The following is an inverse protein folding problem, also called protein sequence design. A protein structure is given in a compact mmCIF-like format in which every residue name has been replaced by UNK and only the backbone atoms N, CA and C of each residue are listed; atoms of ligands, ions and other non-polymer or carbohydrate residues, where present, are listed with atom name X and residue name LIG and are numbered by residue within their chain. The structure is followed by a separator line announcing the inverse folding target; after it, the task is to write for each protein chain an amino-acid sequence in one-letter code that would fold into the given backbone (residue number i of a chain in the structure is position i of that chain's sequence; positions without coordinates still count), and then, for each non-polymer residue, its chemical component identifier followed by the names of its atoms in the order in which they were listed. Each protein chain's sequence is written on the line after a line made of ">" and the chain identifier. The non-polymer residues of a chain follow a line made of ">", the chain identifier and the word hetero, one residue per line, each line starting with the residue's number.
data_IF_310715110931
#
_entry.id   IF_310715110931
#
_cell.length_a   1.000
_cell.length_b   1.000
_cell.length_c   1.000
_cell.angle_alpha   90.00
_cell.angle_beta   90.00
_cell.angle_gamma   90.00
#
_symmetry.space_group_name_H-M   'P 1'
#
loop_
_entity.id
_entity.type
_entity.pdbx_description
1 polymer ?
#
# COMPACT_ATOMS: atom_id res chain seq x y z
N UNK A 1 10.21 28.36 -17.63
CA UNK A 1 10.73 26.68 -17.44
C UNK A 1 10.17 26.20 -18.49
N UNK A 2 10.10 25.12 -19.36
CA UNK A 2 9.18 24.77 -20.12
C UNK A 2 8.83 23.21 -19.05
N UNK A 3 7.19 23.20 -19.65
CA UNK A 3 6.72 22.16 -19.00
C UNK A 3 7.32 21.08 -18.61
N UNK A 4 7.76 20.60 -17.81
CA UNK A 4 8.49 19.78 -18.06
C UNK A 4 7.71 18.56 -17.11
N UNK A 5 7.32 17.44 -17.72
CA UNK A 5 6.67 16.35 -17.42
C UNK A 5 7.11 15.30 -16.24
N UNK A 6 6.33 14.73 -14.82
CA UNK A 6 7.02 14.22 -14.02
C UNK A 6 6.18 12.71 -13.93
N UNK A 7 6.48 11.78 -14.65
CA UNK A 7 5.95 10.66 -14.02
C UNK A 7 6.02 9.50 -12.86
N UNK A 8 4.92 9.21 -12.03
CA UNK A 8 4.83 8.82 -10.78
C UNK A 8 4.21 7.24 -11.52
N UNK A 9 4.34 6.72 -11.26
CA UNK A 9 4.25 5.24 -11.12
C UNK A 9 3.48 4.35 -10.18
N UNK A 10 1.75 3.99 -10.81
CA UNK A 10 1.00 4.03 -9.41
C UNK A 10 1.38 2.18 -9.04
N UNK A 11 2.37 1.94 -8.16
CA UNK A 11 2.74 0.70 -7.65
C UNK A 11 3.79 0.69 -6.38
N UNK A 12 3.58 0.01 -6.09
CA UNK A 12 4.79 -0.74 -4.86
C UNK A 12 4.49 0.34 -3.28
N UNK A 13 5.42 1.38 -3.00
CA UNK A 13 4.75 2.77 -1.77
C UNK A 13 4.51 3.76 -2.26
N UNK A 14 3.74 3.80 -3.70
CA UNK A 14 2.82 4.74 -4.20
C UNK A 14 1.15 4.88 -3.05
N UNK A 15 0.73 3.49 -3.31
CA UNK A 15 -0.72 3.02 -2.00
C UNK A 15 -0.16 3.50 -0.65
N UNK A 16 0.91 3.89 -0.08
CA UNK A 16 1.30 4.28 0.95
C UNK A 16 1.25 5.73 1.02
N UNK A 17 1.94 6.35 0.13
CA UNK A 17 2.56 7.74 0.12
C UNK A 17 1.85 8.53 -1.16
N UNK A 18 0.73 8.22 -1.75
CA UNK A 18 0.55 9.42 -3.07
C UNK A 18 -0.07 10.52 -2.18
N UNK A 19 -0.77 10.51 -1.28
CA UNK A 19 -1.12 11.75 -0.82
C UNK A 19 -0.07 12.86 -0.43
N UNK A 20 1.14 11.76 -0.34
CA UNK A 20 2.11 13.23 0.09
C UNK A 20 2.66 13.27 -1.13
N UNK A 21 3.33 12.52 -1.71
CA UNK A 21 3.67 12.72 -3.26
C UNK A 21 2.06 13.92 -4.16
N UNK A 22 1.45 13.63 -4.06
CA UNK A 22 0.47 15.07 -5.38
C UNK A 22 0.10 16.11 -4.48
N UNK A 23 0.31 16.10 -2.74
CA UNK A 23 0.53 17.74 -2.17
C UNK A 23 1.84 18.30 -2.45
N UNK A 24 2.86 17.60 -2.00
CA UNK A 24 4.02 18.11 -2.67
C UNK A 24 4.44 18.40 -4.03
N UNK A 25 4.23 17.67 -5.09
CA UNK A 25 3.79 18.55 -6.34
C UNK A 25 3.22 19.31 -6.49
N UNK A 26 2.24 19.72 -6.01
CA UNK A 26 1.04 20.95 -6.27
C UNK A 26 1.50 21.84 -5.41
N UNK A 27 2.55 21.88 -4.35
CA UNK A 27 2.76 22.91 -3.91
C UNK A 27 4.14 23.48 -4.40
N UNK A 28 4.45 22.50 -5.10
CA UNK A 28 5.73 22.51 -6.30
C UNK A 28 5.53 23.53 -7.56
N UNK A 29 4.26 23.55 -7.87
CA UNK A 29 3.37 24.21 -9.18
C UNK A 29 3.81 23.02 -10.27
N UNK A 30 3.72 21.71 -9.77
CA UNK A 30 4.08 20.61 -10.98
C UNK A 30 2.44 19.27 -10.89
N UNK A 31 2.43 19.13 -12.32
CA UNK A 31 1.13 18.55 -12.39
C UNK A 31 1.82 17.26 -12.49
N UNK A 32 2.13 16.16 -11.70
CA UNK A 32 2.55 15.09 -12.34
C UNK A 32 1.16 13.95 -12.77
N UNK A 33 2.25 13.47 -13.68
CA UNK A 33 1.89 12.25 -14.61
C UNK A 33 1.44 11.09 -14.08
N UNK A 34 0.13 10.40 -13.40
CA UNK A 34 0.24 8.93 -12.68
C UNK A 34 0.00 8.02 -14.08
N UNK A 35 1.10 7.13 -13.37
CA UNK A 35 0.43 5.69 -14.40
C UNK A 35 -1.21 5.30 -14.58
N UNK A 36 -1.47 4.93 -15.63
CA UNK A 36 -2.74 3.88 -15.62
C UNK A 36 -2.78 3.27 -14.74
N UNK A 37 -4.05 2.66 -13.97
CA UNK A 37 -4.44 1.84 -13.54
C UNK A 37 -4.05 0.29 -13.94
N UNK A 38 -3.60 -0.51 -12.90
CA UNK A 38 -3.21 -1.72 -13.03
C UNK A 38 -3.94 -2.51 -14.56
N UNK A 39 -3.24 -3.07 -15.25
CA UNK A 39 -4.08 -4.05 -16.21
C UNK A 39 -3.41 -5.17 -16.55
N UNK A 40 -4.37 -5.81 -17.68
CA UNK A 40 -3.21 -7.29 -17.91
C UNK A 40 -2.39 -7.06 -18.78
N UNK A 41 -2.35 -5.67 -19.66
CA UNK A 41 -1.39 -5.65 -20.80
C UNK A 41 -0.14 -4.91 -20.42
N UNK A 42 -0.14 -3.86 -19.18
CA UNK A 42 0.79 -3.71 -18.18
C UNK A 42 1.18 -4.37 -17.65
N UNK A 43 0.57 -5.27 -17.16
CA UNK A 43 1.09 -6.42 -15.88
C UNK A 43 2.09 -7.37 -17.19
N UNK A 44 1.83 -7.92 -18.07
CA UNK A 44 2.24 -8.57 -19.36
C UNK A 44 3.78 -7.75 -19.83
N UNK A 45 3.76 -6.51 -20.04
CA UNK A 45 4.71 -5.67 -20.63
C UNK A 45 5.90 -5.81 -19.45
N UNK A 46 5.90 -5.81 -17.96
CA UNK A 46 6.49 -5.81 -16.97
C UNK A 46 6.96 -7.59 -16.83
N UNK A 47 6.15 -8.35 -17.39
CA UNK A 47 6.63 -9.96 -17.27
C UNK A 47 7.38 -10.21 -18.18
N UNK A 48 7.39 -9.29 -19.45
CA UNK A 48 8.17 -9.83 -20.50
C UNK A 48 9.34 -9.00 -20.51
N UNK A 49 9.94 -7.70 -19.61
CA UNK A 49 10.91 -7.08 -19.54
C UNK A 49 11.91 -7.50 -17.64
N UNK A 50 11.06 -8.33 -16.99
CA UNK A 50 11.41 -9.10 -15.52
C UNK A 50 12.02 -10.64 -15.73
N UNK A 51 13.15 -10.44 -14.69
CA UNK A 51 13.85 -11.70 -14.34
C UNK A 51 12.13 -12.47 -14.05
N UNK A 52 11.67 -14.05 -14.30
CA UNK A 52 11.17 -15.04 -13.99
C UNK A 52 10.63 -14.96 -12.52
N UNK A 53 11.71 -15.34 -10.93
CA UNK A 53 12.05 -14.90 -10.38
C UNK A 53 11.44 -13.82 -9.59
N UNK A 54 11.43 -13.12 -9.89
CA UNK A 54 10.97 -11.70 -9.07
C UNK A 54 9.38 -11.75 -8.56
N UNK A 55 9.18 -11.46 -7.57
CA UNK A 55 8.04 -11.03 -7.27
C UNK A 55 7.20 -10.10 -7.80
N UNK A 56 6.08 -10.56 -8.35
CA UNK A 56 4.94 -9.84 -8.95
C UNK A 56 4.85 -8.24 -8.73
N UNK A 57 4.90 -8.19 -7.82
CA UNK A 57 5.50 -6.11 -7.74
C UNK A 57 6.16 -5.18 -8.55
N UNK A 58 7.19 -5.92 -8.47
CA UNK A 58 8.28 -5.86 -9.18
C UNK A 58 7.83 -5.81 -10.79
N UNK A 59 7.16 -6.74 -11.45
CA UNK A 59 6.89 -6.76 -12.75
C UNK A 59 5.52 -5.62 -13.09
N UNK A 60 4.99 -6.06 -12.17
CA UNK A 60 3.86 -4.74 -11.67
C UNK A 60 4.35 -3.35 -11.89
N UNK A 61 5.03 -3.02 -11.41
CA UNK A 61 6.42 -1.40 -11.05
C UNK A 61 7.18 -1.38 -12.80
N UNK A 62 7.61 -2.38 -13.42
CA UNK A 62 8.17 -2.36 -14.65
C UNK A 62 7.19 -2.15 -15.64
N UNK A 63 6.18 -2.62 -15.23
CA UNK A 63 4.61 -2.25 -16.49
C UNK A 63 4.61 -0.85 -16.51
N UNK A 64 4.32 -0.15 -15.15
CA UNK A 64 3.88 0.98 -14.87
C UNK A 64 5.06 1.79 -14.88
N UNK A 65 6.60 1.94 -15.44
CA UNK A 65 7.17 2.76 -15.90
C UNK A 65 7.22 2.46 -17.24
N UNK A 66 7.31 1.57 -18.24
CA UNK A 66 7.16 1.18 -19.44
C UNK A 66 5.19 2.10 -19.93
N UNK A 67 4.31 2.10 -19.18
CA UNK A 67 3.30 2.97 -19.70
C UNK A 67 3.62 4.43 -19.52
N UNK A 68 4.29 5.19 -18.31
CA UNK A 68 4.86 6.25 -18.31
C UNK A 68 5.95 6.95 -19.26
N UNK A 69 6.41 5.95 -19.74
CA UNK A 69 7.70 6.19 -21.00
C UNK A 69 6.63 6.56 -22.19
N UNK A 70 5.80 5.72 -23.00
CA UNK A 70 4.74 5.89 -23.33
C UNK A 70 3.95 6.94 -23.74
N UNK A 71 3.45 7.73 -22.52
CA UNK A 71 3.34 8.71 -21.86
C UNK A 71 4.28 9.94 -22.60
N UNK A 72 5.08 9.83 -22.92
CA UNK A 72 6.24 10.71 -22.93
C UNK A 72 6.53 12.12 -21.89
N UNK A 73 6.93 10.61 -20.56
CA UNK A 73 7.25 12.18 -19.49
C UNK A 73 8.64 12.29 -19.74
N UNK A 74 9.11 13.38 -19.30
CA UNK A 74 10.81 13.64 -19.29
C UNK A 74 11.47 12.76 -17.66
N UNK A 75 10.97 12.65 -16.74
CA UNK A 75 11.09 12.35 -15.64
C UNK A 75 10.31 11.21 -15.18
N UNK A 76 10.55 10.13 -14.65
CA UNK A 76 9.64 9.16 -13.40
C UNK A 76 10.96 9.21 -12.11
N UNK A 77 9.89 10.12 -11.01
CA UNK A 77 10.04 9.67 -10.09
C UNK A 77 10.48 8.51 -8.77
N UNK A 78 11.22 7.62 -8.29
CA UNK A 78 11.74 6.24 -8.40
C UNK A 78 12.29 6.44 -7.06
N UNK A 79 12.09 6.75 -5.78
CA UNK A 79 12.81 7.24 -4.66
C UNK A 79 13.05 5.61 -4.14
N UNK A 80 14.38 5.62 -3.94
CA UNK A 80 14.94 4.37 -3.19
C UNK A 80 14.68 4.10 -1.48
N UNK A 81 13.60 3.12 -1.60
CA UNK A 81 13.16 3.29 0.07
C UNK A 81 14.84 2.83 0.74
N UNK A 82 14.98 3.54 1.45
CA UNK A 82 16.14 2.20 2.28
C UNK A 82 15.79 1.89 3.93
N UNK A 83 14.87 3.35 4.66
CA UNK A 83 14.71 3.12 6.06
C UNK A 83 13.09 4.47 6.21
N UNK A 84 12.36 3.69 6.78
CA UNK A 84 10.80 4.63 7.50
C UNK A 84 10.70 4.34 8.67
N UNK A 85 11.85 3.69 9.43
CA UNK A 85 12.11 3.45 10.85
C UNK A 85 13.31 3.49 11.44
N UNK A 86 13.80 3.87 12.69
CA UNK A 86 15.52 4.09 12.79
C UNK A 86 15.85 2.37 12.84
N UNK A 87 17.12 2.36 12.28
CA UNK A 87 17.70 1.19 12.12
C UNK A 87 17.10 -0.44 11.96
N UNK A 88 16.05 -0.12 11.53
CA UNK A 88 15.63 -1.03 10.28
C UNK A 88 15.41 -0.87 9.07
N UNK A 89 15.57 -1.55 7.76
CA UNK A 89 15.53 -1.22 6.30
C UNK A 89 14.10 -1.89 6.22
N UNK A 90 13.96 -1.55 4.55
CA UNK A 90 12.90 -2.10 3.68
C UNK A 90 13.43 -3.10 2.79
N UNK A 91 12.37 -3.73 2.16
CA UNK A 91 13.18 -5.06 1.46
C UNK A 91 13.89 -4.10 0.52
N UNK A 92 15.40 -5.58 0.27
CA UNK A 92 16.50 -4.36 -0.67
C UNK A 92 16.17 -4.13 -1.99
N UNK A 93 14.75 -4.63 -2.83
CA UNK A 93 14.13 -4.41 -3.68
C UNK A 93 14.09 -2.80 -3.79
N UNK A 94 13.26 -2.42 -3.03
CA UNK A 94 13.38 -0.88 -2.57
C UNK A 94 14.66 0.17 -2.94
N UNK A 95 15.09 -0.28 -2.07
CA UNK A 95 17.10 0.45 -2.17
C UNK A 95 17.10 0.44 -3.85
N UNK A 96 17.59 -0.87 -4.53
CA UNK A 96 18.20 -1.47 -5.59
C UNK A 96 16.87 -1.06 -6.96
N UNK A 97 15.44 -0.35 -7.02
CA UNK A 97 14.76 -0.02 -7.47
C UNK A 97 14.98 0.45 -8.90
N UNK A 98 15.13 1.47 -8.64
CA UNK A 98 15.88 2.88 -10.11
C UNK A 98 17.11 1.64 -10.33
N UNK A 99 18.00 0.68 -9.80
CA UNK A 99 19.29 0.01 -11.00
C UNK A 99 18.18 -0.93 -11.64
N UNK A 100 17.45 -1.74 -11.10
CA UNK A 100 16.83 -2.97 -11.32
C UNK A 100 15.80 -2.29 -13.03
N UNK A 101 15.25 -1.25 -12.90
CA UNK A 101 14.00 -0.11 -13.51
C UNK A 101 15.39 0.14 -14.73
N UNK A 102 16.37 0.53 -14.59
CA UNK A 102 16.83 0.96 -15.93
C UNK A 102 17.48 -0.42 -16.74
N UNK A 103 18.08 -1.66 -15.62
CA UNK A 103 18.45 -2.72 -16.02
C UNK A 103 17.35 -3.33 -16.95
N UNK A 104 16.34 -4.01 -16.44
CA UNK A 104 15.68 -4.20 -17.32
C UNK A 104 14.53 -3.67 -18.52
N UNK A 105 14.97 -1.90 -18.44
CA UNK A 105 14.54 -1.34 -19.23
C UNK A 105 15.72 0.29 -19.80
N UNK A 106 16.64 -0.76 -20.40
CA UNK A 106 17.84 -0.31 -21.70
C UNK A 106 17.75 1.29 -22.43
N UNK A 107 16.58 1.07 -22.80
CA UNK A 107 15.89 1.98 -24.04
C UNK A 107 14.77 2.74 -23.19
N UNK A 108 14.88 3.15 -22.00
CA UNK A 108 14.13 3.78 -21.33
C UNK A 108 14.62 5.28 -22.08
N UNK A 109 13.61 6.50 -22.28
CA UNK A 109 14.01 7.51 -22.77
C UNK A 109 13.95 8.68 -21.58
N UNK A 110 12.61 8.33 -20.89
CA UNK A 110 12.74 9.38 -19.44
C UNK A 110 13.73 9.07 -18.52
N UNK A 111 14.61 10.19 -18.07
CA UNK A 111 15.52 10.31 -16.88
C UNK A 111 14.69 9.69 -15.29
N UNK A 112 15.27 8.90 -14.47
CA UNK A 112 15.25 8.26 -13.53
C UNK A 112 15.34 9.62 -12.23
N UNK A 113 14.30 10.06 -11.46
CA UNK A 113 14.75 10.48 -10.05
C UNK A 113 14.47 9.77 -9.20
N UNK A 114 15.83 9.72 -8.59
CA UNK A 114 16.05 8.22 -7.93
C UNK A 114 16.77 8.83 -6.25
N UNK A 115 15.96 9.70 -5.75
CA UNK A 115 16.65 10.31 -3.84
C UNK A 115 16.89 8.95 -3.19
N UNK A 116 17.40 8.85 -1.98
CA UNK A 116 17.32 8.09 -1.29
C UNK A 116 16.50 8.55 0.18
N UNK A 117 15.66 7.53 0.65
CA UNK A 117 14.54 7.56 1.35
C UNK A 117 14.85 6.85 2.73
N UNK A 118 15.74 8.15 3.84
CA UNK A 118 16.39 7.45 4.97
C UNK A 118 15.60 8.25 6.48
N UNK A 119 14.57 7.46 7.09
CA UNK A 119 14.07 8.24 7.78
C UNK A 119 13.76 8.00 9.15
N UNK A 120 13.59 8.09 10.03
CA UNK A 120 13.54 7.20 10.96
C UNK A 120 11.89 7.02 12.14
N UNK A 121 11.32 7.42 10.51
CA UNK A 121 9.71 7.15 11.01
C UNK A 121 9.00 7.30 9.76
N UNK A 122 7.42 7.19 9.42
CA UNK A 122 7.14 7.22 8.51
C UNK A 122 6.83 8.63 7.73
N UNK A 123 7.43 9.65 8.59
CA UNK A 123 7.45 10.95 7.96
C UNK A 123 8.61 10.91 7.36
N UNK A 124 8.80 11.08 5.75
CA UNK A 124 9.80 11.52 4.43
C UNK A 124 10.19 12.99 4.27
N UNK A 125 9.64 13.49 5.06
CA UNK A 125 9.54 15.23 4.62
C UNK A 125 10.94 16.02 4.65
N UNK A 126 11.99 14.86 5.24
CA UNK A 126 12.86 15.75 5.54
C UNK A 126 13.91 16.04 4.15
N UNK A 127 14.19 17.10 3.98
CA UNK A 127 14.72 17.59 2.86
C UNK A 127 15.92 16.79 2.44
N UNK A 128 17.16 16.49 2.97
CA UNK A 128 17.73 15.40 2.85
C UNK A 128 17.22 13.98 1.48
N UNK A 129 16.18 13.98 1.80
CA UNK A 129 15.24 12.33 0.95
C UNK A 129 14.86 13.42 -0.05
N UNK A 130 14.92 14.32 -0.29
CA UNK A 130 14.28 14.87 -1.50
C UNK A 130 15.56 15.89 -2.43
N UNK A 131 16.89 15.79 -2.41
CA UNK A 131 17.92 16.67 -2.69
C UNK A 131 18.21 16.62 -3.94
N UNK A 132 17.70 15.46 -4.78
CA UNK A 132 18.63 14.90 -6.41
C UNK A 132 16.61 15.74 -6.60
N UNK A 133 16.09 15.38 -6.30
CA UNK A 133 14.67 15.88 -7.22
C UNK A 133 14.52 17.55 -6.67
N UNK A 134 15.26 18.28 -5.42
CA UNK A 134 15.15 19.73 -5.94
C UNK A 134 16.14 20.10 -7.07
N UNK A 135 17.17 19.87 -6.37
CA UNK A 135 18.77 20.00 -8.13
C UNK A 135 18.24 19.67 -9.47
N UNK A 136 17.27 18.55 -9.90
CA UNK A 136 16.83 18.63 -11.18
C UNK A 136 15.44 19.05 -11.61
N UNK A 137 14.94 19.44 -10.34
CA UNK A 137 13.58 20.81 -10.66
C UNK A 137 13.73 22.11 -10.48
N UNK A 138 15.17 22.53 -10.92
CA UNK A 138 15.83 23.64 -10.40
C UNK A 138 15.07 24.44 -9.00
N UNK A 139 14.44 23.64 -8.10
CA UNK A 139 13.85 24.36 -6.68
C UNK A 139 14.38 24.70 -5.90
N UNK A 140 14.55 25.95 -5.31
CA UNK A 140 15.37 25.70 -3.88
C UNK A 140 15.32 25.07 -2.77
N UNK A 141 16.12 25.33 -2.12
CA UNK A 141 16.39 24.12 -0.66
C UNK A 141 14.84 24.86 0.05
N UNK A 142 14.29 26.67 0.78
CA UNK A 142 13.48 27.08 0.84
C UNK A 142 12.17 26.46 0.45
N UNK A 143 11.83 26.74 -1.23
CA UNK A 143 10.60 26.26 -1.43
C UNK A 143 10.58 24.64 -1.31
N UNK A 144 11.51 23.76 -1.35
CA UNK A 144 10.98 22.74 -1.02
C UNK A 144 11.17 21.77 0.44
N UNK A 145 11.67 22.70 0.71
CA UNK A 145 11.40 22.70 2.80
C UNK A 145 9.66 22.94 2.90
N UNK A 146 9.52 24.28 2.71
CA UNK A 146 7.68 24.54 2.47
C UNK A 146 7.01 23.73 2.13
N UNK A 147 7.37 23.14 1.10
CA UNK A 147 6.53 22.06 0.45
C UNK A 147 6.15 21.02 0.77
N UNK A 148 7.63 20.60 1.39
CA UNK A 148 7.61 18.89 2.21
C UNK A 148 6.77 18.99 3.58
N UNK A 149 7.17 20.15 3.95
CA UNK A 149 6.44 20.55 5.30
C UNK A 149 4.94 20.06 5.25
N UNK A 150 3.97 21.55 3.98
CA UNK A 150 3.21 21.09 3.67
C UNK A 150 1.88 19.77 3.54
N UNK A 151 3.41 18.92 2.62
CA UNK A 151 2.93 17.30 2.39
C UNK A 151 2.90 16.74 3.34
N UNK A 152 3.36 16.59 4.34
CA UNK A 152 3.58 15.51 5.22
C UNK A 152 2.59 15.90 6.15
N UNK A 153 2.31 17.44 6.58
CA UNK A 153 0.70 17.92 7.42
C UNK A 153 -0.15 17.07 6.84
N UNK A 154 -0.16 17.13 5.09
CA UNK A 154 -1.22 16.55 4.44
C UNK A 154 -1.48 15.36 4.59
N UNK A 155 -0.46 14.81 4.54
CA UNK A 155 -0.61 12.69 4.45
C UNK A 155 -1.19 12.38 5.68
N UNK A 156 -0.29 13.67 6.98
CA UNK A 156 -1.28 12.97 8.62
C UNK A 156 -2.00 13.07 8.65
N UNK A 157 -3.11 14.16 7.88
CA UNK A 157 -4.32 14.06 8.12
C UNK A 157 -5.48 12.75 7.39
N UNK A 158 -4.60 12.56 6.11
CA UNK A 158 -4.84 11.13 5.25
C UNK A 158 -5.21 10.35 6.77
N UNK A 159 -3.91 10.00 6.93
CA UNK A 159 -3.30 8.42 7.99
C UNK A 159 -4.28 8.44 8.98
N UNK A 160 -4.87 9.69 9.52
CA UNK A 160 -6.14 9.95 10.76
C UNK A 160 -7.29 9.46 10.25
N UNK A 161 -7.43 9.74 9.02
CA UNK A 161 -8.94 8.93 8.75
C UNK A 161 -8.51 7.40 8.49
N UNK A 162 -7.40 6.97 7.82
CA UNK A 162 -7.36 5.60 7.87
C UNK A 162 -7.04 5.06 9.14
N UNK A 163 -6.66 5.39 10.28
CA UNK A 163 -6.91 5.33 11.51
C UNK A 163 -8.59 4.96 12.22
N UNK A 164 -8.96 5.98 11.51
CA UNK A 164 -10.52 6.04 11.76
C UNK A 164 -11.53 5.05 11.43
N UNK A 165 -10.66 4.08 10.22
CA UNK A 165 -11.81 2.93 9.87
C UNK A 165 -11.94 3.43 8.50
N UNK A 166 -11.79 4.32 7.63
CA UNK A 166 -11.74 4.49 6.26
C UNK A 166 -10.43 3.23 5.59
N UNK A 167 -10.96 3.25 4.32
CA UNK A 167 -10.30 2.43 3.54
C UNK A 167 -9.00 2.88 2.63
N UNK A 168 -7.80 2.68 1.97
CA UNK A 168 -7.18 3.57 1.02
C UNK A 168 -8.03 3.41 -0.24
N UNK A 169 -8.63 2.53 -0.46
CA UNK A 169 -9.56 2.43 -1.15
C UNK A 169 -10.37 3.52 -2.02
N UNK A 170 -10.44 4.12 -0.41
CA UNK A 170 -11.67 5.50 -0.54
C UNK A 170 -11.65 6.43 -1.27
N UNK A 171 -9.57 6.62 -1.37
CA UNK A 171 -9.05 7.55 -1.53
C UNK A 171 -8.92 7.40 -3.18
N UNK A 172 -8.24 6.25 -3.53
CA UNK A 172 -7.65 5.65 -5.02
C UNK A 172 -8.44 6.32 -5.89
N UNK A 173 -8.27 6.44 -7.21
CA UNK A 173 -8.77 6.60 -8.48
C UNK A 173 -8.73 8.34 -8.72
N UNK A 174 -8.43 8.75 -7.06
CA UNK A 174 -8.04 10.61 -7.42
C UNK A 174 -6.42 10.87 -7.67
N UNK A 175 -6.82 11.09 -8.81
CA UNK A 175 -5.17 11.76 -9.57
C UNK A 175 -4.78 13.33 -9.53
N UNK A 176 -6.18 14.00 -8.75
CA UNK A 176 -5.73 15.70 -9.04
C UNK A 176 -5.76 16.11 -7.78
N UNK A 177 -5.11 16.99 -6.67
CA UNK A 177 -4.75 16.93 -5.47
C UNK A 177 -6.17 17.76 -4.65
N UNK A 178 -6.75 18.70 -5.74
CA UNK A 178 -7.98 19.64 -4.89
C UNK A 178 -9.08 18.41 -5.27
N UNK A 179 -9.32 17.64 -5.79
CA UNK A 179 -10.21 16.64 -5.58
C UNK A 179 -9.99 15.93 -4.19
N UNK A 180 -8.61 15.60 -3.89
CA UNK A 180 -8.31 14.66 -2.88
C UNK A 180 -8.61 15.37 -1.44
N UNK A 181 -8.40 17.02 -1.44
CA UNK A 181 -8.48 17.46 -0.67
C UNK A 181 -9.89 17.84 0.15
N UNK A 182 -10.63 17.95 -1.00
CA UNK A 182 -12.10 18.20 -0.68
C UNK A 182 -12.76 17.10 -0.45
N UNK A 183 -11.94 15.97 -0.68
CA UNK A 183 -12.78 14.23 -0.19
C UNK A 183 -11.90 14.16 1.05
N UNK A 184 -10.66 14.26 1.51
CA UNK A 184 -10.70 14.18 2.86
C UNK A 184 -11.18 15.35 3.74
N UNK A 185 -11.07 16.75 3.23
CA UNK A 185 -12.01 17.39 4.67
C UNK A 185 -13.83 17.26 4.72
N UNK A 186 -14.04 16.12 3.53
CA UNK A 186 -15.71 15.64 3.07
C UNK A 186 -15.46 14.78 4.58
N UNK A 187 -14.74 14.01 4.66
CA UNK A 187 -14.64 12.80 5.63
C UNK A 187 -14.47 12.94 6.97
N UNK A 188 -13.47 13.85 7.22
CA UNK A 188 -12.72 14.85 8.53
C UNK A 188 -14.18 15.66 9.02
N UNK A 189 -15.27 15.99 8.39
CA UNK A 189 -16.06 16.58 8.91
C UNK A 189 -17.46 15.82 8.84
N UNK A 190 -17.56 14.58 8.31
CA UNK A 190 -18.50 13.90 8.08
C UNK A 190 -19.12 12.82 9.93
N UNK A 191 -20.16 13.01 9.72
CA UNK A 191 -21.12 12.33 11.13
C UNK A 191 -21.22 10.79 11.00
N UNK A 192 -21.13 10.90 9.62
CA UNK A 192 -20.96 9.16 9.26
C UNK A 192 -19.64 8.47 9.14
N UNK A 193 -19.78 7.30 10.10
CA UNK A 193 -19.12 6.12 10.40
C UNK A 193 -18.80 5.69 8.93
N UNK A 194 -16.99 5.25 8.64
CA UNK A 194 -16.47 4.70 7.94
C UNK A 194 -17.25 3.26 7.76
N UNK A 195 -17.32 2.58 6.23
CA UNK A 195 -18.04 1.24 6.30
C UNK A 195 -17.63 0.17 7.27
N UNK A 196 -15.84 0.42 8.29
CA UNK A 196 -15.42 -0.46 8.83
C UNK A 196 -15.94 -0.29 10.17
N UNK A 197 -16.57 0.46 10.26
CA UNK A 197 -17.32 1.42 12.15
C UNK A 197 -18.79 0.94 11.50
N UNK A 198 -19.69 0.81 10.86
CA UNK A 198 -21.23 0.63 10.76
C UNK A 198 -21.32 -0.78 11.05
N UNK A 199 -22.69 -0.24 12.10
CA UNK A 199 -22.78 -1.38 13.08
C UNK A 199 -23.88 -2.47 12.60
N UNK A 200 -24.56 -1.88 11.37
CA UNK A 200 -25.03 -2.43 9.89
C UNK A 200 -24.45 -2.17 8.77
N UNK A 201 -24.11 -2.88 7.93
CA UNK A 201 -24.29 -3.02 6.99
C UNK A 201 -25.91 -3.41 6.01
N UNK A 202 -26.15 -2.16 5.48
CA UNK A 202 -27.61 -2.12 4.56
C UNK A 202 -28.23 -3.67 4.69
N UNK A 203 -29.37 -3.59 5.67
CA UNK A 203 -30.22 -4.52 6.06
C UNK A 203 -31.32 -5.54 4.82
N UNK A 204 -30.20 -5.57 3.82
CA UNK A 204 -31.09 -6.60 3.19
C UNK A 204 -30.74 -8.06 3.50
N UNK A 205 -29.72 -8.71 4.33
CA UNK A 205 -29.25 -10.15 5.08
C UNK A 205 -29.77 -9.70 5.91
N UNK A 206 -30.64 -10.90 6.68
CA UNK A 206 -30.33 -11.14 8.53
C UNK A 206 -29.54 -11.83 8.73
N UNK A 207 -27.99 -11.84 8.05
CA UNK A 207 -26.97 -12.82 8.29
C UNK A 207 -26.22 -12.11 8.99
N UNK A 208 -25.34 -12.30 10.50
CA UNK A 208 -24.67 -11.56 10.89
C UNK A 208 -23.39 -11.22 10.49
N UNK A 209 -22.73 -9.84 10.84
CA UNK A 209 -21.78 -9.46 10.15
C UNK A 209 -20.26 -9.97 10.13
N UNK A 210 -19.62 -10.32 9.29
CA UNK A 210 -18.28 -11.15 9.06
C UNK A 210 -17.38 -9.82 9.39
N UNK A 211 -16.36 -9.86 10.60
CA UNK A 211 -15.02 -8.70 10.48
C UNK A 211 -13.62 -9.37 10.34
N UNK A 212 -13.45 -8.94 9.06
CA UNK A 212 -12.30 -9.82 8.53
C UNK A 212 -10.84 -8.64 8.59
N UNK A 213 -10.04 -8.97 9.57
CA UNK A 213 -8.67 -8.11 9.07
C UNK A 213 -7.93 -8.86 7.69
N UNK A 214 -7.68 -8.04 6.62
CA UNK A 214 -6.83 -7.85 5.67
C UNK A 214 -5.21 -7.58 5.64
N UNK A 215 -4.46 -8.59 5.80
CA UNK A 215 -2.74 -8.60 6.30
C UNK A 215 -2.35 -8.47 5.22
N UNK A 216 -1.41 -7.54 4.86
CA UNK A 216 -0.57 -7.79 3.36
C UNK A 216 0.00 -6.42 2.90
N UNK A 217 1.00 -6.26 2.36
CA UNK A 217 1.55 -5.21 1.54
C UNK A 217 1.03 -4.22 0.68
N UNK A 218 1.06 -2.88 1.19
CA UNK A 218 -0.23 -1.89 0.83
C UNK A 218 -0.22 -2.16 -0.95
N UNK A 219 0.59 -2.68 -1.46
CA UNK A 219 0.34 -2.48 -3.08
C UNK A 219 -0.31 -4.22 -3.20
N UNK A 220 -0.13 -5.30 -2.66
CA UNK A 220 -0.92 -6.73 -2.59
C UNK A 220 -2.48 -6.26 -2.23
N UNK A 221 -2.30 -5.07 -1.24
CA UNK A 221 -4.10 -5.23 -0.49
C UNK A 221 -4.54 -4.35 -1.42
N UNK A 222 -4.05 -3.08 -2.17
CA UNK A 222 -4.63 -2.17 -2.53
C UNK A 222 -4.62 -1.96 -4.08
N UNK A 223 -3.59 -2.90 -4.95
CA UNK A 223 -3.63 -2.77 -6.57
C UNK A 223 -4.69 -3.68 -6.64
N UNK A 224 -5.97 -2.84 -7.01
CA UNK A 224 -7.45 -3.62 -7.46
C UNK A 224 -6.97 -4.98 -8.34
N UNK A 225 -5.87 -4.40 -9.40
CA UNK A 225 -5.95 -6.09 -10.49
C UNK A 225 -5.34 -7.28 -10.11
N UNK A 226 -3.86 -6.52 -9.08
CA UNK A 226 -3.43 -7.96 -8.55
C UNK A 226 -4.27 -8.80 -7.65
N UNK A 227 -4.76 -8.20 -6.63
CA UNK A 227 -5.59 -9.00 -5.69
C UNK A 227 -7.30 -8.96 -6.07
N UNK A 228 -7.54 -9.18 -7.51
CA UNK A 228 -8.67 -9.68 -7.91
C UNK A 228 -9.77 -8.65 -7.21
N UNK A 229 -9.46 -7.57 -7.10
CA UNK A 229 -10.56 -6.66 -6.40
C UNK A 229 -11.51 -7.34 -4.99
N UNK A 230 -9.85 -7.94 -4.07
CA UNK A 230 -10.66 -8.51 -2.91
C UNK A 230 -11.23 -8.00 -1.83
N UNK A 231 -10.98 -6.27 -1.60
CA UNK A 231 -11.46 -5.72 -0.70
C UNK A 231 -13.30 -5.90 -0.99
N UNK A 232 -13.52 -5.26 -2.58
CA UNK A 232 -15.44 -5.14 -2.60
C UNK A 232 -15.49 -6.12 -2.69
N UNK A 233 -15.03 -7.53 -2.96
CA UNK A 233 -15.43 -8.52 -3.11
C UNK A 233 -16.10 -8.82 -1.76
N UNK A 234 -15.34 -9.21 -0.80
CA UNK A 234 -15.30 -8.82 0.52
C UNK A 234 -16.75 -8.32 1.06
N UNK A 235 -16.91 -7.48 0.76
CA UNK A 235 -17.66 -6.46 1.20
C UNK A 235 -19.41 -6.37 0.40
N UNK A 236 -19.06 -7.06 -0.98
CA UNK A 236 -20.04 -7.68 -1.70
C UNK A 236 -20.62 -8.82 -0.97
N UNK A 237 -19.72 -9.69 -0.45
CA UNK A 237 -20.04 -10.74 0.61
C UNK A 237 -20.72 -10.63 1.91
N UNK A 238 -20.93 -9.10 2.01
CA UNK A 238 -21.37 -8.78 3.09
C UNK A 238 -20.12 -8.72 4.61
N UNK A 239 -19.20 -8.58 4.05
CA UNK A 239 -17.85 -8.68 5.47
C UNK A 239 -17.36 -7.15 5.20
N UNK A 240 -17.05 -7.05 6.80
CA UNK A 240 -16.48 -5.59 7.44
C UNK A 240 -15.11 -6.36 6.83
N UNK A 241 -14.05 -5.03 6.36
CA UNK A 241 -12.47 -5.84 6.29
C UNK A 241 -12.10 -4.29 6.85
N UNK A 242 -11.59 -5.01 8.04
CA UNK A 242 -9.88 -4.60 8.55
C UNK A 242 -9.08 -3.97 7.72
N UNK A 243 -7.87 -3.48 7.89
CA UNK A 243 -6.55 -3.56 7.03
C UNK A 243 -5.21 -3.00 8.22
N UNK A 244 -4.06 -3.50 7.95
CA UNK A 244 -3.13 -2.91 9.00
C UNK A 244 -2.66 -1.27 9.20
N UNK A 245 -3.39 -0.77 7.77
CA UNK A 245 -3.40 1.00 7.42
C UNK A 245 -4.60 1.34 8.45
N UNK A 246 -4.74 0.60 8.74
CA UNK A 246 -6.16 1.25 10.36
C UNK A 246 -5.20 0.73 11.47
N UNK A 247 -4.56 0.85 11.89
CA UNK A 247 -3.48 0.85 13.46
C UNK A 247 -2.82 1.55 12.97
N UNK A 248 -2.53 2.30 13.67
CA UNK A 248 -1.45 3.54 14.35
C UNK A 248 -0.34 3.19 14.43
N UNK A 249 0.42 4.10 14.19
CA UNK A 249 1.95 3.62 14.56
C UNK A 249 1.97 3.01 16.22
N UNK A 250 1.62 3.60 17.39
CA UNK A 250 1.82 3.36 18.43
C UNK A 250 1.19 2.39 18.93
N UNK A 251 -0.12 1.74 18.32
CA UNK A 251 -0.67 -0.08 18.40
C UNK A 251 0.30 -0.82 18.10
N UNK A 252 1.16 -0.73 16.61
CA UNK A 252 2.12 -1.14 16.12
C UNK A 252 3.42 -1.66 17.30
N UNK A 253 3.80 -0.04 17.49
CA UNK A 253 4.91 -0.15 18.36
C UNK A 253 4.89 -0.83 19.75
N UNK A 254 3.94 -0.95 20.31
CA UNK A 254 3.13 -1.51 21.75
C UNK A 254 3.05 -2.76 21.44
N UNK A 255 2.76 -3.62 20.14
CA UNK A 255 2.35 -5.32 19.75
C UNK A 255 3.96 -5.58 19.30
N UNK A 256 4.68 -4.74 18.78
CA UNK A 256 6.48 -5.19 18.64
C UNK A 256 6.90 -5.11 19.84
N UNK A 257 6.80 -4.42 20.69
CA UNK A 257 7.46 -4.29 22.45
C UNK A 257 7.45 -5.92 23.06
N UNK A 258 6.81 -6.14 22.12
CA UNK A 258 6.17 -7.72 23.38
C UNK A 258 7.09 -8.92 22.23
N UNK A 259 8.23 -8.84 21.27
CA UNK A 259 9.13 -9.29 20.60
C UNK A 259 10.21 -9.38 21.24
N UNK A 260 11.18 -10.66 21.49
CA UNK A 260 12.53 -10.41 21.96
C UNK A 260 13.19 -9.63 21.17
N UNK A 261 12.52 -9.83 19.65
CA UNK A 261 13.93 -8.98 18.64
C UNK A 261 12.51 -8.51 17.47
N UNK A 262 12.89 -7.38 16.84
CA UNK A 262 12.04 -6.80 15.97
C UNK A 262 12.57 -7.77 14.44
N UNK A 263 11.39 -7.60 13.59
CA UNK A 263 11.91 -8.56 12.16
C UNK A 263 12.92 -7.71 11.50
N UNK A 264 13.35 -8.15 10.44
CA UNK A 264 14.66 -7.39 9.90
C UNK A 264 14.11 -6.73 8.95
N UNK A 265 12.66 -6.40 8.16
CA UNK A 265 12.94 -5.34 7.73
C UNK A 265 10.77 -5.17 7.93
N UNK A 266 11.29 -3.51 7.82
CA UNK A 266 10.04 -2.60 8.39
C UNK A 266 8.67 -2.85 8.35
N UNK A 267 7.66 -3.01 6.82
CA UNK A 267 6.68 -3.27 6.66
C UNK A 267 6.03 -4.72 7.33
N UNK A 268 7.55 -5.67 7.21
CA UNK A 268 7.09 -7.30 7.92
C UNK A 268 7.09 -6.86 9.39
N UNK A 269 7.18 -5.67 10.21
CA UNK A 269 7.17 -5.23 11.33
C UNK A 269 5.98 -5.35 11.68
N UNK A 270 5.42 -3.87 11.23
CA UNK A 270 4.26 -3.23 10.77
C UNK A 270 3.21 -4.26 10.52
N UNK A 271 3.32 -5.22 9.27
CA UNK A 271 2.49 -6.20 9.20
C UNK A 271 2.34 -7.11 10.55
N UNK A 272 2.66 -7.34 10.83
CA UNK A 272 3.09 -8.62 12.52
C UNK A 272 2.05 -7.62 13.07
N UNK A 273 2.78 -6.36 13.81
CA UNK A 273 2.16 -5.37 15.15
C UNK A 273 0.58 -5.26 14.76
N UNK A 274 0.20 -4.97 13.14
CA UNK A 274 -1.09 -4.86 12.99
C UNK A 274 -1.52 -6.30 13.29
N UNK A 275 -1.17 -7.57 12.47
CA UNK A 275 -1.71 -8.89 12.87
C UNK A 275 -2.21 -9.12 14.40
N UNK A 276 -0.76 -8.69 15.34
CA UNK A 276 -1.30 -9.44 16.18
C UNK A 276 -2.85 -8.50 17.20
N UNK A 277 -2.21 -7.15 16.75
CA UNK A 277 -3.58 -6.47 17.64
C UNK A 277 -5.19 -7.06 17.00
N UNK A 278 -5.28 -7.50 15.90
CA UNK A 278 -6.52 -8.24 15.01
C UNK A 278 -6.44 -9.22 15.84
N UNK A 279 -5.60 -10.22 16.08
CA UNK A 279 -5.68 -11.29 16.94
C UNK A 279 -6.28 -11.31 18.44
N UNK A 280 -5.75 -10.38 19.04
CA UNK A 280 -6.01 -9.85 20.27
C UNK A 280 -7.41 -9.41 20.49
N UNK A 281 -8.19 -9.01 19.00
CA UNK A 281 -9.39 -7.92 19.01
C UNK A 281 -10.27 -9.10 19.09
N UNK A 282 -11.42 -9.42 20.08
CA UNK A 282 -12.22 -10.14 19.35
C UNK A 282 -13.31 -10.01 19.00
N UNK A 283 -13.38 -8.56 18.40
CA UNK A 283 -14.41 -8.06 17.19
C UNK A 283 -13.97 -8.81 15.93
N UNK A 284 -12.82 -9.37 15.61
CA UNK A 284 -12.31 -9.59 14.84
C UNK A 284 -12.50 -10.99 14.71
N UNK A 285 -13.20 -11.72 13.18
CA UNK A 285 -13.50 -13.18 13.36
C UNK A 285 -12.69 -14.04 12.63
N UNK A 286 -11.91 -13.26 11.57
CA UNK A 286 -10.83 -13.76 10.95
C UNK A 286 -9.71 -13.26 10.17
N UNK A 287 -8.76 -13.53 10.25
CA UNK A 287 -7.35 -12.83 9.34
C UNK A 287 -7.32 -13.91 7.96
N UNK A 288 -7.28 -12.58 6.75
CA UNK A 288 -6.29 -12.91 5.63
C UNK A 288 -5.26 -12.54 5.64
N UNK A 289 -4.20 -13.45 5.08
CA UNK A 289 -2.93 -12.70 4.62
C UNK A 289 -2.59 -12.30 3.47
N UNK A 290 -2.59 -11.53 2.47
CA UNK A 290 -2.54 -11.57 0.90
C UNK A 290 -1.32 -11.05 0.96
N UNK A 291 -0.16 -12.36 0.08
CA UNK A 291 0.95 -12.07 0.02
C UNK A 291 1.41 -12.01 -1.60
N UNK A 292 2.33 -11.81 -2.09
CA UNK A 292 3.09 -12.33 -3.45
C UNK A 292 3.93 -13.29 -3.25
N UNK A 293 3.82 -14.25 -4.15
CA UNK A 293 4.95 -15.93 -4.82
C UNK A 293 5.82 -14.86 -5.03
N UNK A 294 7.07 -15.54 -4.32
CA UNK A 294 8.08 -15.02 -4.54
C UNK A 294 8.56 -13.29 -3.78
N UNK A 295 7.93 -13.12 -2.58
CA UNK A 295 8.28 -12.61 -1.63
C UNK A 295 8.79 -13.10 -0.19
N UNK A 296 10.22 -12.65 -0.45
CA UNK A 296 11.09 -13.43 0.71
C UNK A 296 10.26 -13.24 2.25
N UNK A 297 10.61 -11.60 2.43
CA UNK A 297 9.87 -11.33 3.71
C UNK A 297 8.60 -11.76 4.07
N UNK A 298 7.52 -11.71 3.19
CA UNK A 298 6.62 -11.59 3.42
C UNK A 298 6.39 -13.27 3.57
N UNK A 299 7.08 -14.29 2.81
CA UNK A 299 6.50 -15.50 2.89
C UNK A 299 7.00 -16.02 4.35
N UNK A 300 8.46 -15.37 5.15
CA UNK A 300 8.30 -15.91 6.53
C UNK A 300 7.56 -15.14 7.48
N UNK A 301 6.92 -14.37 7.32
CA UNK A 301 6.05 -13.42 8.16
C UNK A 301 4.74 -14.45 8.27
N UNK A 302 4.10 -14.61 7.14
CA UNK A 302 2.86 -15.87 6.93
C UNK A 302 3.15 -17.10 7.55
N UNK A 303 4.16 -17.57 7.70
CA UNK A 303 4.25 -18.79 9.10
C UNK A 303 4.33 -18.31 10.56
N UNK A 304 5.08 -17.52 10.96
CA UNK A 304 5.12 -16.61 11.70
C UNK A 304 3.34 -16.39 12.08
N UNK A 305 2.51 -15.41 11.72
CA UNK A 305 0.83 -15.51 11.52
C UNK A 305 0.32 -16.82 11.82
N UNK A 306 0.48 -17.81 11.07
CA UNK A 306 -0.13 -18.57 10.63
C UNK A 306 0.31 -19.80 12.29
N UNK A 307 1.06 -19.43 12.91
CA UNK A 307 1.25 -19.89 14.20
C UNK A 307 0.81 -19.30 14.98
N UNK A 308 0.99 -18.06 15.24
CA UNK A 308 0.32 -17.48 16.43
C UNK A 308 -1.25 -17.11 16.45
N UNK A 309 -1.63 -16.91 15.10
CA UNK A 309 -3.18 -17.42 14.85
C UNK A 309 -3.63 -18.22 15.98
N UNK A 310 -2.97 -19.63 15.75
CA UNK A 310 -3.61 -20.83 16.88
C UNK A 310 -3.50 -20.62 18.22
N UNK A 311 -2.40 -19.12 18.84
CA UNK A 311 -2.55 -19.20 20.02
C UNK A 311 -3.65 -18.56 20.43
N UNK A 312 -4.37 -18.05 19.61
CA UNK A 312 -5.18 -16.79 19.97
C UNK A 312 -7.14 -17.34 19.28
N UNK A 313 -7.34 -18.63 18.42
CA UNK A 313 -7.85 -19.62 18.42
C UNK A 313 -8.61 -18.61 16.91
N UNK A 314 -7.69 -18.34 16.26
CA UNK A 314 -8.57 -17.06 15.54
C UNK A 314 -7.79 -17.98 14.11
N UNK A 315 -9.39 -18.00 13.45
CA UNK A 315 -9.43 -18.55 11.84
C UNK A 315 -8.14 -17.46 10.63
N UNK A 316 -7.57 -18.07 10.27
CA UNK A 316 -6.54 -17.72 9.52
C UNK A 316 -6.08 -18.57 8.39
N UNK A 317 -6.22 -17.38 7.03
CA UNK A 317 -6.12 -18.01 6.27
C UNK A 317 -4.71 -16.95 4.76
N UNK A 318 -3.76 -17.60 4.65
CA UNK A 318 -3.09 -16.94 3.68
C UNK A 318 -3.63 -17.39 1.98
N UNK A 319 -3.63 -16.20 1.64
CA UNK A 319 -3.61 -15.68 -0.16
C UNK A 319 -2.55 -15.52 -0.67
N UNK A 320 -2.06 -16.50 -1.74
CA UNK A 320 -0.57 -16.34 -2.33
C UNK A 320 -1.22 -15.71 -4.08
N UNK A 321 -0.65 -14.65 -4.48
CA UNK A 321 -0.99 -13.75 -5.65
C UNK A 321 0.04 -13.57 -6.67
N UNK A 322 0.60 -14.66 -7.62
CA UNK A 322 1.22 -13.95 -8.41
C UNK A 322 0.72 -13.69 -9.73
N UNK A 323 1.61 -13.51 -11.07
CA UNK A 323 1.19 -13.01 -12.38
C UNK A 323 0.00 -14.02 -13.28
N UNK A 324 0.06 -15.43 -12.68
CA UNK A 324 -0.74 -16.01 -13.17
C UNK A 324 -2.10 -16.86 -12.54
N UNK A 325 -2.17 -15.87 -11.42
CA UNK A 325 -3.49 -16.40 -10.32
C UNK A 325 -4.65 -16.20 -10.86
N UNK A 326 -5.44 -17.69 -10.95
CA UNK A 326 -6.65 -17.40 -11.37
C UNK A 326 -8.05 -16.59 -10.41
N UNK A 327 -8.36 -15.34 -10.80
CA UNK A 327 -9.83 -15.18 -10.10
C UNK A 327 -10.61 -16.24 -9.23
N UNK A 328 -11.23 -16.92 -10.27
CA UNK A 328 -11.92 -18.23 -9.66
C UNK A 328 -11.54 -19.22 -8.09
N UNK A 329 -9.69 -19.19 -8.29
CA UNK A 329 -9.18 -20.19 -7.33
C UNK A 329 -9.12 -19.15 -6.08
N UNK A 330 -8.90 -17.67 -6.24
CA UNK A 330 -9.01 -16.84 -4.77
C UNK A 330 -10.59 -16.54 -4.55
N UNK A 331 -11.35 -16.70 -5.09
CA UNK A 331 -13.04 -16.28 -4.83
C UNK A 331 -13.74 -17.48 -3.94
N UNK A 332 -13.17 -18.91 -4.83
CA UNK A 332 -13.73 -20.10 -3.58
C UNK A 332 -13.29 -19.94 -2.49
N UNK A 333 -11.76 -19.78 -2.27
CA UNK A 333 -11.03 -19.76 -1.13
C UNK A 333 -12.01 -19.08 -0.11
N UNK A 334 -12.05 -17.19 -0.32
CA UNK A 334 -12.95 -16.44 0.15
C UNK A 334 -14.16 -16.90 0.87
N UNK A 335 -14.85 -17.58 -0.04
CA UNK A 335 -16.59 -17.99 0.16
C UNK A 335 -16.26 -18.92 1.20
N UNK A 336 -15.37 -20.36 0.53
CA UNK A 336 -15.47 -21.46 2.03
C UNK A 336 -14.66 -20.62 3.57
N UNK A 337 -14.06 -19.56 3.17
CA UNK A 337 -13.82 -19.25 4.76
C UNK A 337 -14.70 -18.14 5.38
N UNK A 338 -15.35 -17.18 4.43
CA UNK A 338 -16.63 -16.65 5.20
C UNK A 338 -17.68 -17.49 5.82
N UNK A 339 -18.02 -18.26 5.11
CA UNK A 339 -19.12 -19.88 5.39
C UNK A 339 -18.73 -20.21 6.51
N UNK A 340 -17.51 -20.57 6.57
CA UNK A 340 -16.74 -21.22 8.01
C UNK A 340 -16.89 -20.09 9.27
N UNK A 341 -16.60 -19.15 8.89
CA UNK A 341 -16.49 -17.85 9.84
C UNK A 341 -18.15 -17.57 10.58
N UNK A 342 -19.13 -18.04 9.30
CA UNK A 342 -20.29 -17.66 9.55
C UNK A 342 -20.78 -18.56 10.81
N UNK A 343 -20.74 -20.09 9.99
CA UNK A 343 -20.91 -21.45 10.86
C UNK A 343 -20.77 -21.33 12.25
N UNK A 344 -19.25 -20.72 12.52
CA UNK A 344 -18.75 -20.68 13.99
C UNK A 344 -19.42 -19.56 14.75
N UNK A 345 -20.12 -18.58 13.93
CA UNK A 345 -21.15 -17.41 14.77
C UNK A 345 -22.08 -18.00 15.23
N UNK A 346 -23.00 -19.03 14.83
CA UNK A 346 -23.98 -19.48 15.03
C UNK A 346 -24.19 -20.65 16.03
N UNK A 347 -22.91 -21.17 16.62
CA UNK A 347 -22.82 -21.92 17.53
C UNK A 347 -22.42 -21.11 18.81
#
# INVERSE_FOLDING_TARGET
>A
MKNKKIGIPRALLFYYYFPFWLKLFSELKIEPVISDSTSRDLLDGGVKKSLSEICVPIKVMIGHVLNLDQKEVDYIFLPRFRTIREDIVLCPKFLGLPDMIRHSLPSLEAEVIADVIEAKSDDISQFSNHKNLAEKLEISKTEMQSALKKAAEFWQRYRNLLYQGYLVDDFLGVEKIEVLEKLISKFENSSKLPQSQKEELDSSTTEEVVDIALIGYVYNVYDQYINMDIINKLKEMGVRVHTFSMVSEDIIEKELAELRKPMFWEFTNKLYGAAEHYFKNPKIDGVIHLTAFGCGPDSMLGQILEIDAKDYDKAFMTLRIDEQTGESHIITRIEAFIDLLRLKKEQ
#
